data_IF_606760189851
#
_entry.id   IF_606760189851
#
_cell.length_a   1.000
_cell.length_b   1.000
_cell.length_c   1.000
_cell.angle_alpha   90.00
_cell.angle_beta   90.00
_cell.angle_gamma   90.00
#
_symmetry.space_group_name_H-M   'P 1'
#
loop_
_entity.id
_entity.type
_entity.pdbx_description
1 polymer ?
#
# COMPACT_ATOMS: atom_id res chain seq x y z
N UNK A 1 -24.59 27.74 3.24
CA UNK A 1 -23.82 26.07 3.48
C UNK A 1 -23.53 26.05 5.16
N UNK A 2 -23.19 24.70 5.09
CA UNK A 2 -22.91 24.49 6.97
C UNK A 2 -21.43 24.78 6.96
N UNK A 3 -21.50 25.66 8.36
CA UNK A 3 -19.34 25.88 8.01
C UNK A 3 -19.15 25.59 9.31
N UNK A 4 -17.88 24.76 10.19
CA UNK A 4 -18.07 24.37 10.75
C UNK A 4 -17.47 25.52 11.92
N UNK A 5 -18.38 25.65 13.33
CA UNK A 5 -17.98 27.04 13.70
C UNK A 5 -16.63 26.72 14.80
N UNK A 6 -15.75 25.49 14.90
CA UNK A 6 -14.63 25.33 15.47
C UNK A 6 -13.85 24.37 14.57
N UNK A 7 -12.71 24.33 14.95
CA UNK A 7 -11.98 23.59 14.36
C UNK A 7 -11.68 22.40 15.41
N UNK A 8 -11.42 20.94 14.15
CA UNK A 8 -11.44 20.00 14.92
C UNK A 8 -10.02 19.94 15.63
N UNK A 9 -9.79 19.68 17.05
CA UNK A 9 -9.16 18.86 18.15
C UNK A 9 -7.90 18.24 17.13
N UNK A 10 -6.95 18.30 17.91
CA UNK A 10 -5.78 17.09 17.04
C UNK A 10 -6.02 15.99 17.81
N UNK A 11 -6.56 15.53 18.60
CA UNK A 11 -6.56 13.94 19.34
C UNK A 11 -8.06 13.75 18.15
N UNK A 12 -9.16 14.76 17.60
CA UNK A 12 -10.36 14.19 16.69
C UNK A 12 -9.47 13.96 15.36
N UNK A 13 -8.44 14.25 15.16
CA UNK A 13 -8.08 14.50 13.50
C UNK A 13 -7.89 12.81 13.02
N UNK A 14 -8.41 12.41 11.33
CA UNK A 14 -8.74 11.46 11.26
C UNK A 14 -6.91 11.21 10.52
N UNK A 15 -6.18 11.82 10.95
CA UNK A 15 -4.73 11.26 10.16
C UNK A 15 -4.19 9.77 10.40
N UNK A 16 -4.46 8.94 11.54
CA UNK A 16 -3.55 7.85 12.06
C UNK A 16 -4.73 6.68 11.06
N UNK A 17 -6.11 7.16 10.62
CA UNK A 17 -6.58 5.91 9.85
C UNK A 17 -6.24 6.25 8.00
N UNK A 18 -5.47 7.01 8.08
CA UNK A 18 -4.86 7.31 6.44
C UNK A 18 -3.67 6.54 6.66
N UNK A 19 -3.00 6.37 7.69
CA UNK A 19 -1.80 5.84 7.56
C UNK A 19 -2.03 4.21 8.15
N UNK A 20 -2.76 4.11 8.55
CA UNK A 20 -3.57 2.67 8.43
C UNK A 20 -3.92 2.26 7.79
N UNK A 21 -4.46 2.80 6.70
CA UNK A 21 -4.46 2.22 4.74
C UNK A 21 -3.42 2.37 4.28
N UNK A 22 -1.95 3.20 4.99
CA UNK A 22 -0.82 2.60 4.45
C UNK A 22 -0.47 1.32 4.45
N UNK A 23 -0.07 1.38 5.91
CA UNK A 23 0.72 0.41 6.68
C UNK A 23 -0.12 -0.93 6.13
N UNK A 24 -1.36 -0.97 6.00
CA UNK A 24 -1.96 -2.49 5.76
C UNK A 24 -1.72 -2.67 4.00
N UNK A 25 -1.00 -1.70 3.17
CA UNK A 25 -0.84 -1.79 1.84
C UNK A 25 0.93 -1.94 1.89
N UNK A 26 1.66 -1.81 2.45
CA UNK A 26 3.07 -1.93 2.75
C UNK A 26 3.35 -3.15 3.22
N UNK A 27 2.65 -4.06 4.16
CA UNK A 27 2.33 -5.18 4.42
C UNK A 27 2.08 -5.96 3.32
N UNK A 28 1.42 -6.11 2.77
CA UNK A 28 1.02 -6.65 1.56
C UNK A 28 2.07 -6.45 0.46
N UNK A 29 2.84 -5.45 0.14
CA UNK A 29 3.82 -5.20 -0.83
C UNK A 29 4.80 -6.06 -0.55
N UNK A 30 5.58 -5.78 0.72
CA UNK A 30 6.34 -6.38 0.82
C UNK A 30 6.67 -8.04 1.00
N UNK A 31 5.24 -8.63 1.36
CA UNK A 31 5.25 -10.04 1.51
C UNK A 31 5.51 -10.47 -0.20
N UNK A 32 4.76 -9.87 -1.09
CA UNK A 32 4.56 -10.04 -2.05
C UNK A 32 6.18 -9.56 -3.21
N UNK A 33 6.97 -8.83 -2.67
CA UNK A 33 8.54 -8.28 -3.19
C UNK A 33 9.18 -9.65 -2.45
N UNK A 34 8.98 -10.46 -1.66
CA UNK A 34 10.06 -11.03 -1.08
C UNK A 34 9.27 -12.45 -1.63
N UNK A 35 7.76 -12.99 -1.95
CA UNK A 35 7.53 -14.32 -3.05
C UNK A 35 8.28 -13.65 -3.98
N UNK A 36 8.70 -12.64 -5.11
CA UNK A 36 8.99 -12.67 -6.23
C UNK A 36 10.63 -12.59 -6.01
N UNK A 37 11.35 -12.28 -4.95
CA UNK A 37 12.72 -12.13 -5.02
C UNK A 37 13.04 -13.85 -5.11
N UNK A 38 12.07 -14.44 -4.32
CA UNK A 38 12.27 -15.96 -4.08
C UNK A 38 12.81 -17.15 -5.36
N UNK A 39 12.00 -16.41 -6.80
CA UNK A 39 12.04 -17.26 -7.60
C UNK A 39 11.27 -18.67 -7.82
N UNK A 40 10.66 -18.90 -6.40
CA UNK A 40 9.64 -20.11 -6.45
C UNK A 40 7.81 -19.49 -6.79
N UNK A 41 7.65 -18.50 -7.18
CA UNK A 41 6.16 -17.65 -7.50
C UNK A 41 5.81 -18.59 -8.88
N UNK A 42 4.86 -18.84 -8.71
CA UNK A 42 3.73 -19.81 -10.17
C UNK A 42 2.72 -19.19 -10.42
N UNK A 43 2.29 -18.43 -9.47
CA UNK A 43 0.88 -17.45 -10.01
C UNK A 43 1.19 -16.31 -10.16
N UNK A 44 2.42 -14.98 -10.74
CA UNK A 44 2.82 -14.21 -10.27
C UNK A 44 3.81 -14.10 -11.94
N UNK A 45 3.67 -13.52 -12.88
CA UNK A 45 4.87 -13.43 -14.17
C UNK A 45 5.35 -12.41 -13.66
N UNK A 46 6.88 -11.86 -13.21
CA UNK A 46 7.59 -10.73 -13.09
C UNK A 46 8.85 -10.82 -14.15
N UNK A 47 8.53 -10.58 -15.21
CA UNK A 47 9.65 -10.38 -16.37
C UNK A 47 10.92 -9.68 -15.40
N UNK A 48 12.17 -10.13 -15.51
CA UNK A 48 13.52 -9.19 -15.20
C UNK A 48 13.55 -8.41 -16.78
N UNK A 49 13.11 -8.46 -17.48
CA UNK A 49 13.89 -7.92 -19.13
C UNK A 49 12.55 -7.81 -19.78
N UNK A 50 12.67 -6.74 -20.81
CA UNK A 50 10.84 -6.72 -21.59
C UNK A 50 11.58 -7.59 -22.77
N UNK A 51 12.42 -8.48 -22.95
CA UNK A 51 12.37 -9.55 -23.96
C UNK A 51 11.67 -10.64 -23.55
N UNK A 52 11.49 -11.14 -22.29
CA UNK A 52 10.88 -12.41 -21.75
C UNK A 52 9.24 -11.99 -21.98
N UNK A 53 8.61 -10.69 -23.03
CA UNK A 53 7.13 -11.00 -23.30
C UNK A 53 6.97 -11.22 -24.58
N UNK A 54 8.15 -11.93 -25.38
CA UNK A 54 8.09 -12.52 -26.96
C UNK A 54 7.69 -13.92 -27.09
#
# INVERSE_FOLDING_TARGET
MAVPKKKTSKSKSRKSFWQKKALLVSKKSLSLAKSLLSGKSTSFIYSKSIQDYK
#
